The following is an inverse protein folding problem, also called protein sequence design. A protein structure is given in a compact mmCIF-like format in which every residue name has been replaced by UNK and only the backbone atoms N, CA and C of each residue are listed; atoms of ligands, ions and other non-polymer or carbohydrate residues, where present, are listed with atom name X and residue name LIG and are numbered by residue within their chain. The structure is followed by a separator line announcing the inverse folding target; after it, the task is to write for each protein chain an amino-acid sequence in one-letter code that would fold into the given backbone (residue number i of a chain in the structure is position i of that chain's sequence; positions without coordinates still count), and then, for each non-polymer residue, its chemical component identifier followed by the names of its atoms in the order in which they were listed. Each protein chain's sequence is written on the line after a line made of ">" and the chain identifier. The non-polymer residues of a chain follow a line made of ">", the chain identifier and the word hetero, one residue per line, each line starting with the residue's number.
data_IF_170861266707
#
_entry.id   IF_170861266707
#
_cell.length_a   1.000
_cell.length_b   1.000
_cell.length_c   1.000
_cell.angle_alpha   90.00
_cell.angle_beta   90.00
_cell.angle_gamma   90.00
#
_symmetry.space_group_name_H-M   'P 1'
#
loop_
_entity.id
_entity.type
_entity.pdbx_description
1 polymer ?
#
# COMPACT_ATOMS: atom_id res chain seq x y z
N UNK A 1 -2.98 5.67 -12.60
CA UNK A 1 -2.26 6.43 -12.11
C UNK A 1 -3.38 7.26 -10.80
N UNK A 2 -4.30 7.68 -10.77
CA UNK A 2 -5.11 8.27 -9.85
C UNK A 2 -5.44 7.46 -8.70
N UNK A 3 -6.46 6.51 -8.71
CA UNK A 3 -7.52 5.64 -8.09
C UNK A 3 -6.02 4.97 -6.84
N UNK A 4 -5.39 4.42 -7.36
CA UNK A 4 -4.72 3.48 -6.37
C UNK A 4 -3.91 3.99 -5.32
N UNK A 5 -3.34 5.26 -5.93
CA UNK A 5 -2.79 6.29 -4.65
C UNK A 5 -3.64 6.55 -3.55
N UNK A 6 -4.95 7.06 -4.19
CA UNK A 6 -5.94 7.85 -3.47
C UNK A 6 -6.96 6.74 -2.32
N UNK A 7 -6.94 5.83 -3.01
CA UNK A 7 -7.42 4.52 -2.32
C UNK A 7 -6.79 4.19 -0.62
N UNK A 8 -5.18 4.43 -0.97
CA UNK A 8 -4.52 4.24 -0.20
C UNK A 8 -4.25 5.43 1.21
N UNK A 9 -4.23 6.65 0.52
CA UNK A 9 -4.35 8.18 1.07
C UNK A 9 -5.52 7.85 2.47
N UNK A 10 -7.12 7.97 1.57
CA UNK A 10 -8.11 7.59 2.23
C UNK A 10 -8.35 6.64 3.00
N UNK A 11 -7.75 5.87 3.11
CA UNK A 11 -7.66 4.43 3.48
C UNK A 11 -7.20 4.61 5.35
N UNK A 12 -5.31 5.38 5.02
CA UNK A 12 -4.78 5.93 6.10
C UNK A 12 -6.03 6.89 6.60
N UNK A 13 -6.37 7.99 6.47
CA UNK A 13 -7.20 8.97 7.02
C UNK A 13 -8.36 8.44 7.97
N UNK A 14 -9.00 7.15 7.29
CA UNK A 14 -9.93 6.25 7.95
C UNK A 14 -8.73 5.85 8.80
N UNK A 15 -7.99 5.24 9.53
CA UNK A 15 -6.98 3.91 10.35
C UNK A 15 -6.52 5.70 11.42
N UNK A 16 -6.12 6.92 10.09
CA UNK A 16 -5.65 7.67 11.52
C UNK A 16 -6.52 8.47 12.22
N UNK A 17 -8.01 8.56 11.83
CA UNK A 17 -8.81 8.72 12.94
C UNK A 17 -9.11 7.97 14.23
N UNK A 18 -9.09 6.63 14.10
CA UNK A 18 -9.61 5.71 15.03
C UNK A 18 -8.45 5.21 15.46
N UNK A 19 -7.10 5.02 15.40
CA UNK A 19 -5.97 4.14 15.82
C UNK A 19 -4.68 5.28 15.80
N UNK A 20 -3.52 5.64 16.62
CA UNK A 20 -1.91 6.14 16.28
C UNK A 20 -1.51 5.45 15.01
N UNK A 21 -1.63 6.66 14.04
CA UNK A 21 -0.80 5.26 12.76
C UNK A 21 0.53 6.44 12.58
N UNK A 22 1.66 5.60 12.33
CA UNK A 22 2.65 6.50 11.77
C UNK A 22 2.74 6.81 10.53
N UNK A 23 3.34 8.20 10.68
CA UNK A 23 3.76 9.09 9.12
C UNK A 23 4.37 8.34 8.58
N UNK A 24 5.01 7.53 8.64
CA UNK A 24 5.92 6.93 7.62
C UNK A 24 4.92 5.63 7.07
N UNK A 25 4.58 5.28 7.75
CA UNK A 25 3.44 4.44 6.91
C UNK A 25 2.61 4.96 5.91
N UNK A 26 2.25 6.47 5.64
CA UNK A 26 1.85 6.73 4.68
C UNK A 26 2.82 6.67 3.38
N UNK A 27 3.47 7.62 4.29
CA UNK A 27 5.10 7.46 2.53
C UNK A 27 5.38 6.47 2.25
N UNK A 28 5.50 5.15 2.68
CA UNK A 28 6.04 4.02 2.32
C UNK A 28 5.00 3.81 1.39
N UNK A 29 3.92 3.50 1.31
CA UNK A 29 2.48 3.38 0.54
C UNK A 29 2.92 4.59 -0.83
N UNK A 30 2.32 5.27 -0.52
CA UNK A 30 2.35 6.50 -1.56
C UNK A 30 3.73 6.61 -2.40
N UNK A 31 5.00 6.48 -1.85
CA UNK A 31 6.26 6.22 -2.44
C UNK A 31 6.19 5.11 -3.66
N UNK A 32 5.35 3.58 -2.45
CA UNK A 32 5.91 2.20 -3.49
C UNK A 32 4.67 2.37 -4.49
N UNK A 33 3.50 2.84 -4.08
CA UNK A 33 2.26 3.10 -5.18
C UNK A 33 3.24 3.84 -6.42
N UNK A 34 3.80 4.88 -6.53
CA UNK A 34 4.53 5.71 -7.29
C UNK A 34 5.24 4.79 -7.97
N UNK A 35 6.53 4.29 -7.14
CA UNK A 35 7.20 3.32 -8.19
C UNK A 35 6.51 2.23 -8.71
N UNK A 36 5.60 1.56 -8.22
CA UNK A 36 4.92 0.16 -8.77
C UNK A 36 4.34 0.80 -10.17
N UNK A 37 3.54 1.76 -10.09
CA UNK A 37 2.68 2.57 -11.48
C UNK A 37 3.90 3.07 -12.19
N UNK A 38 4.73 4.01 -12.14
CA UNK A 38 5.52 4.40 -12.93
C UNK A 38 6.35 3.50 -13.68
N UNK A 39 6.76 2.45 -12.96
CA UNK A 39 7.95 1.35 -13.61
C UNK A 39 6.73 0.26 -14.59
N UNK A 40 5.70 0.03 -14.01
CA UNK A 40 4.70 -0.45 -14.70
C UNK A 40 4.44 0.14 -15.83
N UNK A 41 3.90 1.41 -16.11
CA UNK A 41 3.98 1.99 -17.15
C UNK A 41 5.24 2.27 -18.15
N UNK A 42 6.61 2.64 -17.47
CA UNK A 42 7.65 3.15 -18.33
C UNK A 42 7.68 1.32 -19.21
N UNK A 43 7.45 0.07 -18.35
CA UNK A 43 7.84 -1.08 -19.06
C UNK A 43 6.44 -1.20 -20.35
N UNK A 44 5.66 -0.56 -20.06
CA UNK A 44 4.08 -0.60 -21.24
C UNK A 44 4.35 0.94 -22.32
N UNK A 45 5.11 1.46 -22.56
CA UNK A 45 5.28 2.34 -22.95
C UNK A 45 6.79 2.07 -23.63
N UNK A 46 7.86 1.54 -23.44
CA UNK A 46 8.53 0.58 -24.02
C UNK A 46 9.99 1.51 -23.86
N UNK A 47 9.89 2.34 -22.52
CA UNK A 47 10.48 3.17 -22.24
C UNK A 47 12.08 2.14 -21.52
N UNK A 48 11.14 1.20 -21.01
CA UNK A 48 12.62 0.21 -19.86
C UNK A 48 11.76 -1.22 -20.58
N UNK A 49 13.35 -1.94 -20.37
CA UNK A 49 12.49 -3.35 -20.45
C UNK A 49 11.54 -4.36 -19.86
N UNK A 50 11.04 -4.20 -20.25
CA UNK A 50 9.43 -5.36 -19.43
C UNK A 50 9.83 -6.16 -18.64
N UNK A 51 10.59 -6.59 -18.76
CA UNK A 51 10.57 -7.78 -17.40
C UNK A 51 11.46 -7.13 -16.49
N UNK A 52 12.46 -6.44 -16.38
CA UNK A 52 13.14 -5.14 -15.47
C UNK A 52 12.18 -4.29 -14.69
N UNK A 53 11.41 -3.91 -15.56
CA UNK A 53 10.34 -3.02 -15.22
C UNK A 53 9.08 -3.60 -14.28
N UNK A 54 8.88 -4.72 -15.25
CA UNK A 54 7.69 -5.80 -14.06
C UNK A 54 8.24 -6.38 -13.02
N UNK A 55 9.73 -6.73 -12.63
CA UNK A 55 10.33 -7.08 -11.43
C UNK A 55 9.82 -5.96 -10.69
N UNK A 56 10.84 -4.68 -10.92
CA UNK A 56 10.78 -3.11 -10.00
C UNK A 56 8.97 -3.42 -9.51
N UNK A 57 8.27 -2.92 -10.42
CA UNK A 57 6.87 -2.76 -10.14
C UNK A 57 6.33 -4.15 -9.39
N UNK A 58 6.65 -5.55 -9.30
CA UNK A 58 6.08 -6.31 -8.21
C UNK A 58 6.93 -6.14 -6.96
N UNK A 59 7.72 -5.51 -7.37
CA UNK A 59 8.94 -5.99 -5.97
C UNK A 59 8.22 -4.51 -4.81
N UNK A 60 8.00 -3.18 -5.43
CA UNK A 60 6.91 -2.66 -5.03
C UNK A 60 6.04 -2.28 -3.97
N UNK A 61 5.24 -3.74 -5.28
CA UNK A 61 4.00 -4.22 -4.40
C UNK A 61 4.06 -5.22 -3.38
N UNK A 62 5.09 -5.81 -3.06
CA UNK A 62 5.42 -6.86 -2.43
C UNK A 62 5.45 -6.08 -1.02
N UNK A 63 6.61 -4.90 -1.09
CA UNK A 63 6.96 -4.35 0.12
C UNK A 63 6.00 -3.39 0.58
N UNK A 64 4.76 -2.56 -0.46
CA UNK A 64 3.70 -2.37 0.44
C UNK A 64 3.16 -3.42 0.99
N UNK A 65 2.75 -4.63 0.82
CA UNK A 65 1.82 -5.97 0.85
C UNK A 65 2.74 -6.41 2.84
N UNK A 66 4.14 -6.43 2.93
CA UNK A 66 5.11 -6.63 4.02
C UNK A 66 4.53 -5.17 5.28
N UNK A 67 4.77 -4.42 4.71
CA UNK A 67 4.44 -2.96 4.88
C UNK A 67 3.09 -3.04 5.82
N UNK A 68 2.00 -3.48 5.56
CA UNK A 68 0.95 -3.64 5.84
C UNK A 68 0.48 -4.90 6.93
N UNK A 69 1.25 -5.91 6.39
CA UNK A 69 0.97 -7.70 7.19
C UNK A 69 1.49 -7.41 8.42
N UNK A 70 3.01 -7.31 8.49
CA UNK A 70 4.19 -7.39 9.33
C UNK A 70 4.57 -6.45 9.82
N UNK A 71 4.70 -5.00 9.40
CA UNK A 71 5.10 -3.62 9.67
C UNK A 71 3.88 -2.97 10.51
N UNK A 72 4.44 -1.47 10.03
CA UNK A 72 3.82 -0.20 10.87
C UNK A 72 1.97 -0.48 10.59
N UNK A 73 1.72 -0.60 9.58
CA UNK A 73 0.04 -1.06 9.74
C UNK A 73 -0.52 -2.37 10.09
N UNK A 74 0.08 -3.39 10.93
CA UNK A 74 -0.24 -4.45 11.27
C UNK A 74 -0.22 -3.84 12.97
N UNK A 75 0.60 -3.25 13.21
CA UNK A 75 1.01 -2.43 14.88
C UNK A 75 -0.23 -1.48 14.76
N UNK A 76 -0.63 -0.74 13.95
CA UNK A 76 -1.96 0.29 13.58
C UNK A 76 -3.06 -0.55 14.67
N UNK A 77 -3.01 -1.73 13.21
CA UNK A 77 -4.51 -2.12 13.53
C UNK A 77 -4.79 -2.82 14.70
N UNK A 78 -3.13 -3.41 15.48
CA UNK A 78 -3.79 -4.24 16.33
C UNK A 78 -3.22 -2.83 17.62
N UNK A 79 -3.10 -2.13 17.60
CA UNK A 79 -3.22 -0.89 18.76
C UNK A 79 -4.62 -0.08 18.67
N UNK A 80 -5.57 -0.04 17.30
CA UNK A 80 -7.24 0.02 17.66
C UNK A 80 -7.64 -0.71 18.58
N UNK A 81 -7.64 -1.56 19.04
CA UNK A 81 -8.66 -2.75 19.89
C UNK A 81 -9.88 -2.70 19.70
N UNK A 82 -10.16 -2.16 18.24
CA UNK A 82 -11.58 -2.10 17.57
C UNK A 82 -12.04 -3.49 16.68
N UNK A 83 -12.90 -4.77 16.91
CA UNK A 83 -12.99 -5.74 16.25
C UNK A 83 -13.49 -4.74 14.63
N UNK A 84 -14.25 -3.62 14.71
CA UNK A 84 -14.85 -3.58 13.40
C UNK A 84 -13.91 -2.55 12.82
N UNK A 85 -12.64 -1.94 12.80
CA UNK A 85 -11.14 -1.34 12.71
C UNK A 85 -10.58 -2.89 11.84
N UNK A 86 -10.53 -3.56 12.91
CA UNK A 86 -9.82 -4.90 12.42
C UNK A 86 -10.12 -5.46 10.91
N UNK A 87 -11.63 -5.94 11.01
CA UNK A 87 -12.18 -6.68 10.28
C UNK A 87 -11.71 -5.46 9.08
N UNK A 88 -12.45 -4.01 8.98
CA UNK A 88 -12.28 -3.42 7.34
C UNK A 88 -10.60 -3.40 7.21
N UNK A 89 -9.93 -3.59 8.20
CA UNK A 89 -8.51 -3.11 8.04
C UNK A 89 -8.42 -4.62 6.87
N UNK A 90 -8.62 -6.27 7.77
CA UNK A 90 -8.22 -7.37 6.75
C UNK A 90 -9.06 -7.46 5.67
N UNK A 91 -10.21 -6.93 5.12
CA UNK A 91 -10.90 -6.54 4.07
C UNK A 91 -9.95 -5.82 3.15
N UNK A 92 -9.34 -4.67 3.19
CA UNK A 92 -8.86 -3.69 2.98
C UNK A 92 -7.62 -4.61 2.10
N UNK A 93 -6.74 -5.40 2.61
CA UNK A 93 -5.47 -6.24 2.65
C UNK A 93 -5.92 -7.63 1.76
N UNK A 94 -7.67 -7.75 1.67
CA UNK A 94 -7.17 -8.50 0.36
C UNK A 94 -7.48 -8.17 -0.82
N UNK A 95 -8.13 -6.76 -0.72
CA UNK A 95 -8.07 -5.66 -2.32
C UNK A 95 -6.86 -5.51 -2.96
N UNK A 96 -5.75 -5.09 -1.90
CA UNK A 96 -4.49 -4.98 -2.29
C UNK A 96 -3.82 -6.11 -2.69
N UNK A 97 -4.15 -7.02 -2.40
CA UNK A 97 -3.72 -8.45 -2.89
C UNK A 97 -4.43 -9.60 -3.86
N UNK A 98 -5.71 -9.53 -4.47
CA UNK A 98 -6.60 -10.07 -5.31
C UNK A 98 -7.10 -9.15 -5.84
#
# INVERSE_FOLDING_TARGET
>A
LLTVPLLIIEFYLILKAVTNVAASLFYKLFVGSIVMLGFGYAGEAEHMNQMIAFVIGVSAWLYMIYTLWFGEGAAARNASGNAAVTTAYNTMMWIIIV
#
